data_IF_253469470698
#
_entry.id   IF_253469470698
#
_cell.length_a   1.000
_cell.length_b   1.000
_cell.length_c   1.000
_cell.angle_alpha   90.00
_cell.angle_beta   90.00
_cell.angle_gamma   90.00
#
_symmetry.space_group_name_H-M   'P 1'
#
loop_
_entity.id
_entity.type
_entity.pdbx_description
1 polymer ?
#
# COMPACT_ATOMS: atom_id res chain seq x y z
N UNK A 1 4.06 8.99 10.59
CA UNK A 1 4.42 10.54 9.71
C UNK A 1 3.98 10.65 8.69
N UNK A 2 2.78 11.58 8.77
CA UNK A 2 2.05 11.14 7.41
C UNK A 2 1.68 11.57 5.98
N UNK A 3 1.95 10.48 4.95
CA UNK A 3 2.71 10.99 3.82
C UNK A 3 2.04 12.39 3.05
N UNK A 4 1.10 12.42 3.85
CA UNK A 4 0.13 13.72 2.80
C UNK A 4 1.09 15.39 3.44
N UNK A 5 1.66 15.15 4.12
CA UNK A 5 3.08 16.42 4.85
C UNK A 5 4.17 16.52 3.19
N UNK A 6 4.62 15.27 2.89
CA UNK A 6 5.60 15.32 1.88
C UNK A 6 4.88 15.54 0.42
N UNK A 7 4.01 15.80 0.26
CA UNK A 7 3.09 15.48 -0.60
C UNK A 7 2.94 17.63 -0.94
N UNK A 8 3.03 18.39 0.23
CA UNK A 8 2.72 19.59 -0.05
C UNK A 8 3.87 20.09 -0.05
N UNK A 9 5.25 20.08 0.51
CA UNK A 9 6.24 20.57 0.66
C UNK A 9 7.01 20.10 -0.59
N UNK A 10 6.30 18.82 -1.07
CA UNK A 10 7.30 18.85 -2.63
C UNK A 10 6.12 19.74 -4.07
N UNK A 11 5.11 20.14 -3.13
CA UNK A 11 4.75 21.70 -4.28
C UNK A 11 5.25 22.53 -4.60
N UNK A 12 6.28 22.62 -3.20
CA UNK A 12 7.55 23.61 -3.61
C UNK A 12 9.00 22.99 -3.90
N UNK A 13 8.94 21.79 -4.00
CA UNK A 13 9.89 20.82 -4.71
C UNK A 13 9.79 21.27 -6.13
N UNK A 14 9.12 20.34 -7.09
CA UNK A 14 9.30 20.84 -8.24
C UNK A 14 8.61 22.13 -8.79
N UNK A 15 8.50 23.50 -8.57
CA UNK A 15 8.36 24.51 -8.99
C UNK A 15 8.92 25.36 -9.13
N UNK A 16 10.03 25.38 -8.25
CA UNK A 16 11.37 26.47 -8.30
C UNK A 16 12.26 25.83 -8.99
N UNK A 17 12.61 24.60 -9.11
CA UNK A 17 14.20 23.98 -9.88
C UNK A 17 14.37 22.51 -10.43
N UNK A 18 13.81 22.69 -11.70
CA UNK A 18 13.99 21.37 -11.92
C UNK A 18 15.63 20.67 -11.47
N UNK A 19 15.94 19.64 -10.39
CA UNK A 19 16.96 19.51 -9.85
C UNK A 19 17.49 19.96 -8.80
N UNK A 20 16.80 20.47 -7.96
CA UNK A 20 17.11 20.97 -6.44
C UNK A 20 16.92 20.35 -5.08
N UNK A 21 17.90 20.32 -4.89
CA UNK A 21 17.65 19.36 -2.93
C UNK A 21 17.46 20.20 -1.92
N UNK A 22 16.42 20.47 -1.55
CA UNK A 22 15.71 20.36 -0.13
C UNK A 22 15.55 20.43 1.39
N UNK A 23 15.87 20.80 2.03
CA UNK A 23 16.30 20.49 3.40
C UNK A 23 14.89 21.19 4.17
N UNK A 24 13.93 21.05 4.60
CA UNK A 24 13.27 21.84 5.60
C UNK A 24 14.14 22.48 7.10
N UNK A 25 14.07 23.56 7.26
CA UNK A 25 14.79 23.72 8.84
C UNK A 25 13.15 23.52 9.83
N UNK A 26 13.91 23.22 11.20
CA UNK A 26 13.31 23.16 12.35
C UNK A 26 11.99 24.14 12.68
N UNK A 27 11.47 25.49 11.86
CA UNK A 27 10.45 26.61 12.18
C UNK A 27 9.50 25.44 11.35
N UNK A 28 9.18 24.57 10.81
CA UNK A 28 8.34 23.61 10.47
C UNK A 28 7.11 23.86 11.43
N UNK A 29 5.95 24.14 11.15
CA UNK A 29 4.89 23.80 12.02
C UNK A 29 3.71 23.69 11.28
N UNK A 30 3.03 22.66 11.67
CA UNK A 30 1.65 22.62 10.73
C UNK A 30 0.67 22.70 12.15
N UNK A 31 -0.41 23.45 12.04
CA UNK A 31 -1.48 23.60 12.26
C UNK A 31 -2.25 22.14 11.93
N UNK A 32 -2.17 21.41 13.22
CA UNK A 32 -3.42 19.80 12.71
C UNK A 32 -4.74 19.94 12.94
N UNK A 33 -5.69 21.23 13.05
CA UNK A 33 -6.70 21.93 12.45
C UNK A 33 -6.61 23.01 10.97
N UNK A 34 -5.52 23.34 10.69
CA UNK A 34 -5.70 24.35 9.45
C UNK A 34 -5.04 23.58 8.21
N UNK A 35 -5.86 23.48 7.29
CA UNK A 35 -4.88 23.02 5.81
C UNK A 35 -3.82 23.81 5.02
N UNK A 36 -3.29 24.76 5.87
CA UNK A 36 -2.05 25.34 5.78
C UNK A 36 -1.33 25.20 5.91
N UNK A 37 -0.07 25.42 5.34
CA UNK A 37 1.29 25.12 5.81
C UNK A 37 2.40 26.37 5.76
N UNK A 38 2.58 26.76 6.70
CA UNK A 38 3.86 27.48 6.16
C UNK A 38 5.38 27.20 6.90
N UNK A 39 6.53 27.58 6.44
CA UNK A 39 7.60 26.86 6.87
C UNK A 39 8.76 27.91 5.99
N UNK A 40 9.97 27.31 6.65
CA UNK A 40 11.43 27.91 5.81
C UNK A 40 12.04 26.89 5.77
N UNK A 41 12.84 27.04 4.55
CA UNK A 41 13.10 25.44 3.97
C UNK A 41 14.70 26.22 3.13
N UNK A 42 15.93 25.41 3.15
CA UNK A 42 16.70 25.21 2.45
C UNK A 42 16.36 24.77 1.21
N UNK A 43 16.73 25.76 -0.27
CA UNK A 43 16.80 25.04 -1.54
C UNK A 43 18.22 25.17 -2.17
N UNK A 44 19.16 24.25 -2.82
CA UNK A 44 20.18 23.87 -3.22
C UNK A 44 19.94 24.06 -4.89
N UNK A 45 20.46 24.41 -5.43
CA UNK A 45 20.85 24.75 -7.08
C UNK A 45 21.33 23.22 -7.40
N UNK A 46 20.85 22.04 -8.27
CA UNK A 46 21.47 21.08 -8.95
C UNK A 46 22.27 21.02 -9.84
N UNK A 47 22.25 22.44 -10.33
CA UNK A 47 23.26 23.04 -11.67
C UNK A 47 24.37 24.07 -11.37
N UNK A 48 23.39 25.00 -10.29
CA UNK A 48 24.78 25.71 -9.97
C UNK A 48 25.42 25.66 -8.31
N UNK A 49 24.48 24.59 -7.65
CA UNK A 49 24.75 24.33 -6.17
C UNK A 49 25.01 25.58 -5.42
N UNK A 50 24.18 26.51 -5.71
CA UNK A 50 24.13 27.58 -5.08
C UNK A 50 22.83 27.22 -3.99
N UNK A 51 22.82 27.32 -2.48
CA UNK A 51 21.95 27.17 -1.67
C UNK A 51 21.42 28.45 -1.27
N UNK A 52 20.39 28.73 -0.64
CA UNK A 52 19.40 29.93 -0.70
C UNK A 52 18.09 29.47 0.34
N UNK A 53 17.56 30.56 1.45
CA UNK A 53 16.83 29.66 2.09
C UNK A 53 15.77 30.83 2.07
N UNK A 54 14.59 30.17 1.90
CA UNK A 54 13.37 30.45 1.95
C UNK A 54 12.16 30.73 2.54
N UNK A 55 11.74 31.16 2.87
CA UNK A 55 10.06 30.89 3.74
C UNK A 55 9.07 30.95 2.28
N UNK A 56 8.05 29.96 2.76
CA UNK A 56 6.91 29.67 2.07
C UNK A 56 5.47 29.86 2.81
N UNK A 57 4.01 29.99 2.28
CA UNK A 57 2.91 29.83 2.56
C UNK A 57 2.30 28.82 1.38
N UNK A 58 1.89 28.04 1.66
CA UNK A 58 0.49 26.77 1.32
C UNK A 58 -1.07 27.57 1.50
N UNK A 59 -1.74 28.62 1.31
CA UNK A 59 -2.75 28.51 0.89
C UNK A 59 -4.02 27.23 0.31
N UNK A 60 -4.95 26.36 1.38
CA UNK A 60 -5.84 25.58 0.57
C UNK A 60 -6.95 26.96 0.51
N UNK A 61 -7.71 26.86 -0.54
CA UNK A 61 -8.58 27.23 -0.66
C UNK A 61 -9.73 26.47 -0.75
N UNK A 62 -9.85 25.20 -0.87
CA UNK A 62 -11.13 24.14 -0.50
C UNK A 62 -10.62 23.40 -2.26
N UNK A 63 -11.26 22.12 -2.35
CA UNK A 63 -11.34 20.91 -2.89
C UNK A 63 -9.64 21.03 -4.02
N UNK A 64 -9.00 21.07 -4.68
CA UNK A 64 -8.03 21.22 -5.06
C UNK A 64 -7.48 22.17 -5.68
N UNK A 65 -8.13 23.28 -4.97
CA UNK A 65 -7.14 24.75 -4.71
C UNK A 65 -6.20 25.07 -3.77
N UNK A 66 -4.92 24.92 -4.15
CA UNK A 66 -3.65 25.31 -3.44
C UNK A 66 -3.17 26.46 -4.07
N UNK A 67 -2.38 27.76 -3.32
CA UNK A 67 -1.95 28.44 -3.54
C UNK A 67 -0.83 28.88 -2.90
N UNK A 68 0.50 28.55 -3.21
CA UNK A 68 1.80 28.81 -3.05
C UNK A 68 2.61 29.71 -3.23
N UNK A 69 3.24 30.41 -2.39
CA UNK A 69 3.90 32.16 -2.28
C UNK A 69 4.79 31.58 -1.36
N UNK A 70 5.94 32.06 -1.97
CA UNK A 70 7.17 32.08 -1.53
C UNK A 70 8.20 33.22 -1.35
N UNK A 71 9.48 33.30 -0.82
CA UNK A 71 10.21 34.66 -0.38
C UNK A 71 11.25 34.09 -0.57
N UNK A 72 12.93 34.50 -0.84
CA UNK A 72 13.86 34.72 -0.67
C UNK A 72 14.23 35.44 0.40
N UNK A 73 15.50 34.59 1.17
CA UNK A 73 16.04 35.53 2.36
C UNK A 73 15.50 36.33 3.40
N UNK A 74 15.16 35.32 3.74
CA UNK A 74 14.08 35.75 5.14
C UNK A 74 14.86 35.20 6.82
N UNK A 75 15.02 35.64 7.60
CA UNK A 75 15.41 35.49 8.67
C UNK A 75 14.55 34.81 9.66
N UNK A 76 14.81 34.04 10.77
CA UNK A 76 13.69 32.90 11.71
C UNK A 76 13.22 34.68 12.25
N UNK A 77 13.17 35.67 12.88
CA UNK A 77 12.25 36.52 13.31
C UNK A 77 11.50 36.71 12.45
N UNK A 78 11.56 36.81 10.87
CA UNK A 78 10.50 37.53 10.42
C UNK A 78 9.49 36.42 10.13
N UNK A 79 10.04 35.15 9.49
CA UNK A 79 8.98 33.87 9.03
C UNK A 79 8.13 34.05 10.39
N UNK A 80 8.85 33.92 12.07
CA UNK A 80 7.83 33.73 13.49
C UNK A 80 6.44 35.06 13.29
N UNK A 81 7.14 36.26 12.78
CA UNK A 81 6.39 37.40 12.73
C UNK A 81 5.20 37.32 11.73
N UNK A 82 5.97 37.04 10.94
CA UNK A 82 4.74 36.49 9.27
C UNK A 82 3.45 35.71 9.84
N UNK A 83 4.33 34.31 10.04
CA UNK A 83 3.72 33.63 10.37
C UNK A 83 2.34 33.73 11.58
N UNK A 84 2.86 34.38 12.47
CA UNK A 84 2.06 34.90 13.44
C UNK A 84 0.57 35.70 12.99
N UNK A 85 1.17 36.80 11.77
CA UNK A 85 0.31 37.49 11.52
C UNK A 85 -0.24 36.98 10.06
N UNK A 86 -0.17 36.40 9.49
CA UNK A 86 -1.29 35.33 8.57
C UNK A 86 -1.97 34.36 9.27
N UNK A 87 -1.56 33.63 10.69
CA UNK A 87 -2.79 32.91 11.57
C UNK A 87 -3.48 33.34 12.12
N UNK A 88 -3.47 34.87 12.71
CA UNK A 88 -4.10 36.07 13.18
C UNK A 88 -5.61 36.24 12.27
N UNK A 89 -5.21 36.54 10.63
CA UNK A 89 -5.58 36.96 9.74
C UNK A 89 -6.87 35.53 9.44
N UNK A 90 -5.90 34.21 9.52
CA UNK A 90 -6.86 33.10 9.19
C UNK A 90 -8.14 33.26 10.12
N UNK A 91 -7.92 33.55 11.31
CA UNK A 91 -8.87 33.06 12.44
C UNK A 91 -9.57 34.65 12.44
N UNK A 92 -9.11 35.63 12.01
CA UNK A 92 -10.49 36.83 12.50
C UNK A 92 -11.14 37.43 11.03
N UNK A 93 -9.94 37.32 10.07
CA UNK A 93 -10.36 38.21 8.58
C UNK A 93 -10.11 37.44 7.68
N UNK A 94 -10.40 36.53 7.16
CA UNK A 94 -9.72 35.33 5.78
C UNK A 94 -9.90 36.22 5.09
N UNK A 95 -10.32 36.52 4.53
CA UNK A 95 -10.81 37.66 3.10
C UNK A 95 -9.58 38.20 2.72
N UNK A 96 -8.66 38.64 3.93
CA UNK A 96 -7.58 39.77 3.84
C UNK A 96 -5.94 38.41 3.43
N UNK A 97 -6.06 36.89 3.33
CA UNK A 97 -5.29 36.00 3.51
C UNK A 97 -4.24 36.84 1.91
N UNK A 98 -4.91 36.45 1.20
CA UNK A 98 -4.64 36.76 -0.12
C UNK A 98 -3.77 37.95 -0.48
N UNK A 99 -4.20 39.41 -0.28
CA UNK A 99 -3.55 40.48 -0.06
C UNK A 99 -2.31 40.76 0.76
N UNK A 100 -2.73 40.09 2.19
CA UNK A 100 -1.44 39.95 2.76
C UNK A 100 -0.29 38.80 2.57
N UNK A 101 -0.88 37.49 1.90
CA UNK A 101 0.37 36.85 1.08
C UNK A 101 1.01 37.86 0.01
N UNK A 102 0.54 38.44 -0.98
CA UNK A 102 1.07 39.23 -1.94
C UNK A 102 1.84 40.38 -1.25
N UNK A 103 1.69 41.34 -0.35
CA UNK A 103 2.60 42.20 0.15
C UNK A 103 3.63 41.39 0.85
N UNK A 104 3.47 40.77 1.33
CA UNK A 104 4.66 40.03 1.94
C UNK A 104 5.21 39.07 1.34
N UNK A 105 5.12 38.01 0.65
CA UNK A 105 5.68 36.86 -0.66
C UNK A 105 5.75 37.26 -1.66
N UNK A 106 5.24 38.58 -1.85
CA UNK A 106 5.58 38.92 -3.35
C UNK A 106 3.90 38.81 -4.28
N UNK A 107 4.10 38.87 -5.75
CA UNK A 107 2.51 38.63 -6.41
C UNK A 107 2.65 37.50 -6.21
N UNK A 108 3.31 36.77 -7.16
CA UNK A 108 4.21 35.37 -7.77
C UNK A 108 3.52 34.32 -7.02
N UNK A 109 2.60 33.47 -7.28
CA UNK A 109 2.01 31.88 -6.67
C UNK A 109 2.05 31.08 -7.78
N UNK A 110 1.96 29.91 -6.71
CA UNK A 110 2.27 28.36 -7.66
C UNK A 110 0.96 28.00 -7.14
N UNK A 111 0.35 27.05 -8.08
CA UNK A 111 -0.80 26.24 -8.09
C UNK A 111 -0.18 24.69 -8.22
N UNK A 112 -1.60 23.42 -7.99
CA UNK A 112 -1.14 22.39 -8.42
C UNK A 112 -1.45 22.49 -9.74
N UNK A 113 -1.34 22.88 -10.89
CA UNK A 113 -1.30 23.11 -12.41
C UNK A 113 0.56 23.04 -12.51
N UNK A 114 1.33 23.52 -11.48
CA UNK A 114 2.61 23.83 -11.73
C UNK A 114 3.43 22.80 -11.33
N UNK A 115 2.73 21.87 -10.77
CA UNK A 115 3.39 20.53 -10.10
C UNK A 115 4.12 19.58 -11.07
N UNK A 116 4.70 18.68 -11.09
CA UNK A 116 5.29 17.62 -11.89
C UNK A 116 3.70 16.54 -11.81
N UNK A 117 3.35 15.10 -12.82
CA UNK A 117 2.73 14.76 -13.00
C UNK A 117 2.54 13.73 -11.84
N UNK A 118 3.38 13.12 -11.55
CA UNK A 118 3.96 11.87 -10.33
C UNK A 118 3.21 12.52 -8.92
N UNK A 119 3.41 13.28 -8.98
CA UNK A 119 3.45 14.98 -7.60
C UNK A 119 1.96 14.95 -7.59
N UNK A 120 1.11 15.32 -8.57
CA UNK A 120 -0.23 15.69 -8.91
C UNK A 120 -0.71 14.20 -8.39
N UNK A 121 -0.81 13.35 -8.88
CA UNK A 121 -1.39 12.39 -8.85
C UNK A 121 -1.42 11.69 -7.08
N UNK A 122 -0.18 12.28 -6.54
CA UNK A 122 -0.42 11.83 -5.15
C UNK A 122 -1.16 13.03 -4.32
N UNK A 123 -1.39 14.08 -4.93
CA UNK A 123 -2.05 15.01 -4.24
C UNK A 123 -3.34 14.73 -4.28
N UNK A 124 -4.55 14.60 -5.25
CA UNK A 124 -5.59 14.11 -5.68
C UNK A 124 -5.83 12.85 -4.96
N UNK A 125 -4.70 11.49 -4.79
CA UNK A 125 -5.31 10.53 -3.74
C UNK A 125 -5.29 11.18 -2.82
N UNK A 126 -4.77 12.00 -2.06
CA UNK A 126 -4.98 12.10 -0.45
C UNK A 126 -5.73 13.22 -0.12
N UNK A 127 -6.42 14.31 -1.47
CA UNK A 127 -7.46 14.98 -1.35
C UNK A 127 -8.77 13.99 -1.40
N UNK A 128 -9.00 13.01 -1.73
CA UNK A 128 -9.83 11.45 -2.31
C UNK A 128 -10.24 11.42 -0.72
N UNK A 129 -8.42 10.78 -0.88
CA UNK A 129 -8.75 9.52 0.89
C UNK A 129 -10.09 10.17 1.86
N UNK A 130 -10.04 10.99 2.80
CA UNK A 130 -11.35 10.53 3.69
C UNK A 130 -12.48 10.51 2.92
N UNK A 131 -12.72 11.03 1.61
CA UNK A 131 -14.56 10.51 1.65
C UNK A 131 -14.55 9.33 0.92
N UNK A 132 -13.43 8.82 0.67
CA UNK A 132 -13.33 7.40 -0.38
C UNK A 132 -13.41 6.33 0.87
N UNK A 133 -13.21 6.47 2.19
CA UNK A 133 -13.46 6.00 3.56
C UNK A 133 -14.80 5.97 4.33
N UNK A 134 -15.42 7.38 3.97
CA UNK A 134 -16.46 7.35 4.70
C UNK A 134 -17.46 6.65 3.22
N UNK A 135 -17.03 6.97 2.18
CA UNK A 135 -18.01 6.14 1.11
C UNK A 135 -17.90 4.77 1.06
N UNK A 136 -16.59 4.22 1.10
CA UNK A 136 -16.67 2.84 1.41
C UNK A 136 -17.20 1.89 2.50
N UNK A 137 -17.24 3.15 3.93
CA UNK A 137 -18.16 2.20 4.81
C UNK A 137 -19.60 2.47 4.50
N UNK A 138 -20.28 3.57 3.89
CA UNK A 138 -21.28 3.38 2.94
C UNK A 138 -21.73 2.50 2.62
N UNK A 139 -21.06 2.15 1.24
CA UNK A 139 -20.71 0.65 0.41
C UNK A 139 -21.24 -0.86 1.35
N UNK A 140 -20.58 -0.75 1.93
CA UNK A 140 -20.48 -1.65 2.93
C UNK A 140 -21.94 -1.73 3.72
N UNK A 141 -22.24 -1.16 4.39
CA UNK A 141 -23.74 -0.50 5.30
C UNK A 141 -24.52 -1.48 4.19
N UNK A 142 -24.60 -0.38 2.93
CA UNK A 142 -25.41 -0.75 2.00
C UNK A 142 -25.42 -2.28 1.41
N UNK A 143 -24.57 -3.05 1.17
CA UNK A 143 -24.52 -4.38 1.01
C UNK A 143 -25.11 -5.25 2.03
N UNK A 144 -24.55 -4.98 3.30
CA UNK A 144 -24.82 -5.80 4.34
C UNK A 144 -26.35 -5.67 4.40
N UNK A 145 -27.08 -4.62 4.50
CA UNK A 145 -28.69 -4.48 4.28
C UNK A 145 -29.09 -5.33 3.72
N UNK A 146 -28.76 -5.37 1.81
CA UNK A 146 -29.04 -6.34 1.23
C UNK A 146 -29.17 -7.59 1.24
N UNK A 147 -27.93 -8.12 1.82
CA UNK A 147 -27.42 -9.14 1.69
C UNK A 147 -28.06 -10.50 2.27
N UNK A 148 -29.09 -10.62 2.94
CA UNK A 148 -29.96 -11.69 3.11
C UNK A 148 -30.86 -11.56 2.13
N UNK A 149 -31.64 -10.86 1.30
CA UNK A 149 -31.97 -11.01 -0.30
C UNK A 149 -31.16 -11.12 -1.52
N UNK A 150 -29.58 -10.73 -1.24
CA UNK A 150 -29.25 -10.82 -3.10
C UNK A 150 -29.14 -12.45 -2.18
N UNK A 151 -28.57 -13.17 -1.36
CA UNK A 151 -28.34 -14.58 -0.88
C UNK A 151 -29.83 -15.39 -1.81
N UNK A 152 -30.69 -15.16 -1.04
CA UNK A 152 -31.96 -15.65 -1.41
C UNK A 152 -32.16 -15.47 -2.93
N UNK A 153 -31.79 -14.55 -4.00
CA UNK A 153 -31.62 -14.13 -5.19
C UNK A 153 -30.59 -15.42 -5.47
N UNK A 154 -29.59 -15.11 -5.61
CA UNK A 154 -28.35 -15.97 -5.98
C UNK A 154 -28.40 -17.35 -5.69
N UNK A 155 -29.37 -17.64 -4.42
CA UNK A 155 -29.80 -19.20 -4.34
C UNK A 155 -30.98 -19.92 -5.14
N UNK A 156 -31.74 -19.42 -5.83
CA UNK A 156 -32.37 -19.27 -7.20
C UNK A 156 -31.69 -19.05 -8.14
N UNK A 157 -30.83 -19.16 -8.26
CA UNK A 157 -29.51 -18.71 -9.82
C UNK A 157 -30.06 -17.58 -10.64
N UNK A 158 -30.86 -16.37 -9.51
CA UNK A 158 -31.31 -15.24 -10.12
C UNK A 158 -30.23 -13.98 -10.41
N UNK A 159 -29.98 -13.66 -11.63
CA UNK A 159 -29.36 -12.08 -11.69
C UNK A 159 -29.01 -11.42 -10.49
N UNK A 160 -28.03 -11.10 -9.93
CA UNK A 160 -28.05 -9.92 -9.07
C UNK A 160 -27.91 -8.84 -9.94
N UNK A 161 -28.54 -7.48 -9.19
CA UNK A 161 -28.58 -5.78 -9.96
C UNK A 161 -27.14 -5.44 -9.79
N UNK A 162 -27.13 -4.74 -10.64
CA UNK A 162 -25.16 -4.29 -11.18
C UNK A 162 -24.96 -3.60 -9.67
N UNK A 163 -25.64 -2.99 -9.27
CA UNK A 163 -25.38 -1.84 -8.12
C UNK A 163 -25.01 -2.70 -7.12
N UNK A 164 -25.62 -3.83 -6.16
CA UNK A 164 -25.81 -4.84 -5.76
C UNK A 164 -24.02 -5.70 -6.01
N UNK A 165 -23.77 -5.86 -7.31
CA UNK A 165 -22.78 -6.73 -7.86
C UNK A 165 -21.62 -5.82 -7.62
N UNK A 166 -21.34 -4.07 -7.43
CA UNK A 166 -20.28 -3.89 -7.74
C UNK A 166 -20.27 -3.70 -5.96
N UNK A 167 -21.30 -2.82 -5.20
CA UNK A 167 -20.93 -3.09 -3.56
C UNK A 167 -20.79 -3.85 -2.83
N UNK A 168 -21.03 -5.56 -3.60
CA UNK A 168 -20.41 -6.69 -3.09
C UNK A 168 -18.98 -6.60 -3.47
N UNK A 169 -18.77 -6.96 -4.23
CA UNK A 169 -17.49 -6.84 -5.06
C UNK A 169 -16.38 -5.86 -4.30
N UNK A 170 -16.89 -4.51 -3.99
CA UNK A 170 -15.68 -3.66 -3.14
C UNK A 170 -15.85 -4.28 -1.24
N UNK A 171 -17.18 -4.67 -0.81
CA UNK A 171 -17.11 -4.97 0.23
C UNK A 171 -16.28 -6.46 0.89
N UNK A 172 -16.52 -7.43 -0.33
CA UNK A 172 -16.15 -8.52 -0.24
C UNK A 172 -14.27 -8.27 -0.43
N UNK A 173 -13.82 -7.07 -1.26
CA UNK A 173 -12.33 -7.15 -1.36
C UNK A 173 -11.80 -6.40 -0.23
N UNK A 174 -12.53 -5.53 0.69
CA UNK A 174 -12.31 -4.68 1.64
C UNK A 174 -12.28 -5.85 2.53
N UNK A 175 -13.27 -6.74 2.78
CA UNK A 175 -13.19 -7.74 4.22
C UNK A 175 -11.72 -8.80 3.90
N UNK A 176 -11.54 -9.13 2.84
CA UNK A 176 -10.44 -9.61 2.41
C UNK A 176 -8.85 -9.57 2.62
N UNK A 177 -8.45 -8.05 2.42
CA UNK A 177 -7.36 -7.13 2.83
C UNK A 177 -7.24 -7.13 4.17
N UNK A 178 -8.62 -6.89 5.35
CA UNK A 178 -8.37 -6.85 6.38
C UNK A 178 -8.16 -8.09 7.30
N UNK A 179 -8.76 -9.15 6.52
CA UNK A 179 -8.69 -10.64 7.02
C UNK A 179 -7.03 -10.94 6.66
N UNK A 180 -6.53 -10.75 5.25
CA UNK A 180 -5.02 -10.89 5.08
C UNK A 180 -4.28 -10.05 5.90
N UNK A 181 -4.64 -8.63 6.07
CA UNK A 181 -3.59 -8.12 7.58
C UNK A 181 -3.47 -8.78 8.16
N UNK A 182 -4.27 -9.29 9.46
CA UNK A 182 -4.45 -9.84 10.19
C UNK A 182 -3.66 -11.32 10.45
N UNK A 183 -4.09 -11.85 8.96
CA UNK A 183 -3.15 -13.29 9.12
C UNK A 183 -1.72 -12.84 8.87
N UNK A 184 -1.14 -11.64 8.51
CA UNK A 184 0.08 -11.58 8.27
C UNK A 184 0.76 -11.07 9.74
N UNK A 185 0.25 -11.16 10.66
CA UNK A 185 0.77 -11.08 11.96
C UNK A 185 1.27 -12.18 12.32
N UNK A 186 0.09 -13.26 12.18
CA UNK A 186 0.42 -15.07 12.70
C UNK A 186 0.04 -15.83 11.28
N UNK A 187 0.80 -15.95 10.86
CA UNK A 187 0.79 -16.70 9.04
C UNK A 187 -0.02 -17.87 8.96
N UNK A 188 0.76 -18.72 10.47
CA UNK A 188 0.28 -20.05 11.36
C UNK A 188 -1.21 -20.13 10.88
N UNK A 189 -1.60 -19.13 11.58
CA UNK A 189 -3.46 -19.31 11.33
C UNK A 189 -4.11 -18.98 9.83
N UNK A 190 -3.15 -18.76 8.60
CA UNK A 190 -4.32 -19.13 7.57
C UNK A 190 -5.12 -20.20 7.09
N UNK A 191 -4.33 -21.42 7.38
CA UNK A 191 -4.90 -22.54 7.16
C UNK A 191 -6.03 -22.72 7.79
N UNK A 192 -6.31 -22.41 9.06
CA UNK A 192 -7.86 -22.52 9.81
C UNK A 192 -8.44 -20.94 9.45
N UNK A 193 -7.72 -20.38 8.86
CA UNK A 193 -9.09 -19.07 8.84
C UNK A 193 -10.69 -19.27 8.76
N UNK A 194 -11.66 -19.34 9.75
CA UNK A 194 -13.08 -19.54 9.51
C UNK A 194 -13.68 -18.12 8.38
N UNK A 195 -12.84 -16.87 9.13
CA UNK A 195 -13.48 -15.78 8.21
C UNK A 195 -13.06 -15.79 6.84
N UNK A 196 -11.37 -16.18 6.57
CA UNK A 196 -11.25 -16.89 4.61
C UNK A 196 -12.43 -17.38 4.33
N UNK A 197 -12.38 -18.52 5.02
CA UNK A 197 -13.34 -19.57 3.82
C UNK A 197 -14.78 -18.96 4.11
N UNK A 198 -15.22 -18.52 5.26
CA UNK A 198 -16.67 -18.11 4.87
C UNK A 198 -16.51 -16.76 3.96
N UNK A 199 -15.87 -16.09 3.59
CA UNK A 199 -15.70 -15.09 2.57
C UNK A 199 -15.04 -15.45 1.10
N UNK A 200 -14.51 -16.56 0.68
CA UNK A 200 -14.40 -17.47 -0.13
C UNK A 200 -15.68 -17.72 -0.24
N UNK A 201 -16.21 -18.72 0.20
CA UNK A 201 -18.06 -19.13 0.08
C UNK A 201 -18.62 -18.14 -0.50
N UNK A 202 -18.69 -16.62 0.03
CA UNK A 202 -19.64 -15.94 -0.50
C UNK A 202 -19.35 -15.24 -1.72
N UNK A 203 -18.36 -14.65 -2.03
CA UNK A 203 -17.52 -14.55 -3.08
C UNK A 203 -18.44 -15.39 -4.68
N UNK A 204 -17.40 -16.77 -4.28
CA UNK A 204 -18.34 -18.12 -5.15
C UNK A 204 -19.68 -17.89 -4.93
N UNK A 205 -20.91 -17.94 -3.67
CA UNK A 205 -21.97 -17.91 -4.14
C UNK A 205 -22.41 -16.78 -4.91
N UNK A 206 -22.04 -15.64 -4.50
CA UNK A 206 -22.36 -14.08 -5.62
C UNK A 206 -21.77 -14.32 -6.96
N UNK A 207 -20.93 -15.11 -7.29
CA UNK A 207 -20.21 -15.19 -8.46
C UNK A 207 -19.24 -13.81 -8.42
N UNK A 208 -19.03 -12.75 -7.32
CA UNK A 208 -17.87 -11.98 -7.29
C UNK A 208 -16.45 -12.18 -7.73
N UNK A 209 -16.17 -11.18 -8.14
CA UNK A 209 -14.57 -11.22 -8.44
C UNK A 209 -13.77 -10.27 -7.04
N UNK A 210 -12.60 -11.67 -6.71
CA UNK A 210 -11.97 -11.22 -5.92
C UNK A 210 -10.48 -10.74 -6.24
N UNK A 211 -10.12 -9.10 -6.36
CA UNK A 211 -8.88 -8.09 -7.01
C UNK A 211 -8.45 -7.53 -5.67
N UNK A 212 -7.95 -7.76 -5.39
CA UNK A 212 -6.68 -7.48 -4.68
C UNK A 212 -5.39 -7.24 -4.55
N UNK A 213 -4.81 -6.07 -5.06
CA UNK A 213 -3.34 -5.87 -5.47
C UNK A 213 -2.56 -5.65 -3.84
N UNK A 214 -3.32 -5.25 -2.93
CA UNK A 214 -2.66 -5.39 -1.35
C UNK A 214 -2.92 -6.89 -0.66
N UNK A 215 -3.80 -7.89 -1.35
CA UNK A 215 -3.77 -8.75 -0.80
C UNK A 215 -3.10 -9.99 -1.26
N UNK A 216 -2.83 -9.65 -2.74
CA UNK A 216 -1.87 -10.30 -3.40
C UNK A 216 -0.34 -10.26 -2.79
N UNK A 217 0.02 -9.11 -2.53
CA UNK A 217 0.77 -8.30 -1.65
C UNK A 217 1.62 -8.98 -0.74
N UNK A 218 0.47 -9.36 0.29
CA UNK A 218 0.62 -9.92 1.41
C UNK A 218 1.11 -11.20 1.26
N UNK A 219 0.68 -12.26 0.51
CA UNK A 219 0.60 -13.22 0.29
C UNK A 219 1.81 -13.75 -0.43
N UNK A 220 2.49 -12.63 -1.04
CA UNK A 220 3.79 -12.76 -1.69
C UNK A 220 5.17 -12.59 -0.26
N UNK A 221 4.25 -11.66 0.61
CA UNK A 221 5.38 -11.44 1.27
C UNK A 221 5.17 -12.99 2.61
N UNK A 222 4.41 -13.61 2.71
CA UNK A 222 4.11 -14.43 3.48
C UNK A 222 4.65 -16.05 2.96
N UNK A 223 4.67 -15.93 1.30
CA UNK A 223 5.41 -16.71 0.75
C UNK A 223 6.67 -16.90 0.77
N UNK A 224 7.25 -15.82 0.29
CA UNK A 224 8.85 -15.36 0.44
C UNK A 224 9.33 -15.40 1.87
N UNK A 225 8.45 -15.35 3.30
CA UNK A 225 8.87 -15.77 4.68
C UNK A 225 8.97 -17.00 5.22
N UNK A 226 8.17 -18.15 4.37
CA UNK A 226 8.24 -19.57 4.50
C UNK A 226 9.22 -20.37 3.88
N UNK A 227 9.42 -19.19 2.49
CA UNK A 227 11.05 -20.23 2.07
C UNK A 227 12.21 -19.92 2.35
N UNK A 228 11.76 -18.35 2.83
CA UNK A 228 13.44 -18.30 3.64
C UNK A 228 13.74 -19.31 4.81
N UNK A 229 12.16 -19.54 5.94
CA UNK A 229 12.15 -20.54 6.74
C UNK A 229 12.82 -21.79 6.07
N UNK A 230 12.03 -22.41 5.27
CA UNK A 230 12.57 -23.10 4.69
C UNK A 230 14.29 -23.42 3.97
N UNK A 231 14.22 -22.73 3.55
CA UNK A 231 15.98 -22.26 3.43
C UNK A 231 16.92 -22.67 4.65
N UNK A 232 16.91 -21.98 5.74
CA UNK A 232 17.60 -22.16 7.23
C UNK A 232 17.91 -22.96 8.07
N UNK A 233 16.07 -23.95 7.65
CA UNK A 233 15.90 -24.98 8.78
C UNK A 233 16.77 -26.18 7.76
N UNK A 234 15.28 -26.41 6.57
CA UNK A 234 15.59 -27.49 5.49
C UNK A 234 15.39 -28.75 6.12
N UNK A 235 14.42 -28.35 6.94
CA UNK A 235 13.76 -30.24 7.30
C UNK A 235 12.47 -30.25 7.57
N UNK A 236 12.02 -31.32 7.58
CA UNK A 236 10.52 -32.02 7.25
C UNK A 236 9.05 -30.97 8.13
N UNK A 237 9.45 -30.40 8.93
CA UNK A 237 8.15 -29.04 9.22
C UNK A 237 8.27 -28.01 8.59
N UNK A 238 9.33 -27.31 8.18
CA UNK A 238 9.46 -25.94 7.73
C UNK A 238 8.89 -26.37 5.97
N UNK A 239 9.06 -27.77 5.77
CA UNK A 239 8.56 -28.22 4.50
C UNK A 239 6.92 -28.30 4.84
N UNK A 240 6.63 -28.94 5.53
CA UNK A 240 4.86 -29.25 5.93
C UNK A 240 4.82 -27.87 5.81
N UNK A 241 5.24 -26.75 6.89
CA UNK A 241 4.52 -25.50 6.66
C UNK A 241 4.47 -24.53 5.93
N UNK A 242 5.11 -24.79 4.36
CA UNK A 242 5.54 -24.42 3.76
C UNK A 242 4.01 -24.94 2.52
N UNK A 243 4.27 -25.74 2.74
CA UNK A 243 3.07 -27.23 1.63
C UNK A 243 1.58 -26.94 2.42
N UNK A 244 1.11 -26.61 3.67
CA UNK A 244 -0.15 -26.81 4.35
C UNK A 244 -0.41 -24.64 3.68
N UNK A 245 0.67 -23.53 3.91
CA UNK A 245 0.70 -22.14 3.68
C UNK A 245 -0.03 -22.67 2.03
N UNK A 246 0.73 -23.42 1.01
CA UNK A 246 0.48 -23.07 -0.77
C UNK A 246 -0.61 -23.69 -0.53
N UNK A 247 -1.27 -24.76 -0.03
CA UNK A 247 -2.59 -25.22 0.16
C UNK A 247 -3.70 -24.44 0.21
N UNK A 248 -3.24 -23.46 1.75
CA UNK A 248 -4.20 -22.69 1.47
C UNK A 248 -4.55 -21.33 0.74
N UNK A 249 -3.24 -20.90 0.14
CA UNK A 249 -2.75 -19.26 -0.12
C UNK A 249 -3.11 -19.86 -1.72
N UNK A 250 -3.06 -20.97 -2.52
CA UNK A 250 -3.47 -20.67 -3.98
C UNK A 250 -4.84 -21.64 -3.64
N UNK A 251 -6.08 -21.47 -2.65
CA UNK A 251 -7.24 -21.34 -2.86
C UNK A 251 -8.01 -20.59 -2.56
N UNK A 252 -7.53 -19.02 -2.26
CA UNK A 252 -7.69 -17.70 -2.01
C UNK A 252 -8.23 -17.28 -3.93
N UNK A 253 -9.16 -17.11 -4.05
CA UNK A 253 -9.53 -16.69 -5.84
C UNK A 253 -8.79 -14.82 -6.07
N UNK A 254 -8.00 -14.68 -5.26
CA UNK A 254 -6.73 -13.92 -6.03
C UNK A 254 -5.61 -14.24 -6.54
N UNK A 255 -5.52 -13.20 -7.87
CA UNK A 255 -4.30 -13.70 -8.85
C UNK A 255 -3.05 -13.19 -7.86
N UNK A 256 -2.63 -14.03 -7.62
CA UNK A 256 -0.90 -14.60 -6.95
C UNK A 256 -0.01 -14.74 -7.68
N UNK A 257 0.85 -14.17 -8.00
CA UNK A 257 2.32 -14.13 -9.03
C UNK A 257 3.39 -14.82 -7.97
N UNK A 258 3.59 -15.99 -8.61
CA UNK A 258 5.12 -16.76 -7.93
C UNK A 258 6.04 -16.41 -8.26
N UNK A 259 5.97 -15.66 -9.50
CA UNK A 259 7.09 -16.25 -10.24
C UNK A 259 9.11 -15.87 -9.11
N UNK A 260 8.71 -14.81 -8.35
CA UNK A 260 9.87 -14.77 -7.65
C UNK A 260 10.31 -16.05 -6.46
N UNK A 261 8.79 -16.45 -6.05
CA UNK A 261 9.29 -17.39 -4.88
C UNK A 261 9.62 -18.81 -5.70
N UNK A 262 8.82 -19.60 -6.98
CA UNK A 262 9.62 -20.14 -7.81
C UNK A 262 10.80 -20.04 -8.27
N UNK A 263 11.72 -19.15 -8.44
CA UNK A 263 13.12 -18.85 -8.85
C UNK A 263 13.98 -19.21 -7.86
N UNK A 264 13.85 -18.68 -6.47
CA UNK A 264 13.96 -18.82 -5.14
C UNK A 264 13.79 -20.41 -5.03
N UNK A 265 12.68 -20.76 -4.50
CA UNK A 265 12.78 -22.49 -4.12
C UNK A 265 13.50 -23.21 -5.28
N UNK A 266 13.62 -22.87 -6.76
CA UNK A 266 14.00 -23.79 -7.66
C UNK A 266 15.56 -23.55 -7.29
N UNK A 267 16.22 -22.92 -6.94
CA UNK A 267 17.28 -22.38 -6.59
C UNK A 267 18.16 -23.44 -5.42
N UNK A 268 17.32 -23.33 -4.34
CA UNK A 268 17.38 -24.00 -3.09
C UNK A 268 16.90 -25.90 -3.51
N UNK A 269 15.79 -25.96 -3.96
CA UNK A 269 15.91 -27.10 -4.70
C UNK A 269 17.16 -28.15 -5.47
N UNK A 270 17.94 -27.23 -6.87
CA UNK A 270 18.70 -27.80 -7.26
C UNK A 270 20.55 -27.88 -6.19
N UNK A 271 20.64 -26.74 -5.08
CA UNK A 271 21.65 -27.50 -4.30
C UNK A 271 21.25 -28.40 -2.98
N UNK A 272 20.25 -28.69 -2.34
CA UNK A 272 19.85 -29.34 -1.40
C UNK A 272 19.19 -30.61 -1.67
N UNK A 273 18.57 -30.65 -3.05
CA UNK A 273 17.23 -31.96 -3.40
C UNK A 273 18.62 -33.06 -3.71
N UNK A 274 19.21 -32.94 -4.39
CA UNK A 274 20.31 -34.25 -4.64
C UNK A 274 21.19 -34.81 -3.21
N UNK A 275 21.35 -33.87 -2.49
CA UNK A 275 22.38 -34.90 -1.42
C UNK A 275 20.93 -35.18 -0.38
N UNK A 276 19.36 -34.73 -0.26
CA UNK A 276 18.55 -35.28 0.20
C UNK A 276 18.41 -36.39 -0.22
N UNK A 277 17.84 -36.51 -1.47
CA UNK A 277 17.56 -37.64 -2.74
C UNK A 277 18.96 -39.20 -2.08
N UNK A 278 20.18 -38.51 -1.87
CA UNK A 278 20.96 -39.83 -2.04
C UNK A 278 20.76 -40.46 -0.33
N UNK A 279 20.58 -39.79 -0.15
CA UNK A 279 20.36 -40.45 1.93
C UNK A 279 18.47 -40.93 2.15
N UNK A 280 17.64 -40.27 1.35
CA UNK A 280 15.86 -40.68 1.13
C UNK A 280 15.99 -42.73 1.35
N UNK A 281 16.73 -43.41 0.52
CA UNK A 281 16.52 -44.75 0.98
C UNK A 281 16.90 -45.44 2.52
N UNK A 282 17.67 -44.97 3.16
CA UNK A 282 18.41 -44.95 4.05
C UNK A 282 17.97 -44.41 5.69
N UNK A 283 17.02 -43.52 5.59
CA UNK A 283 16.56 -42.66 6.19
C UNK A 283 15.27 -42.08 5.94
N UNK A 284 14.24 -42.42 6.85
CA UNK A 284 12.26 -42.32 5.95
C UNK A 284 12.42 -41.18 6.58
N UNK A 285 12.72 -40.24 7.72
CA UNK A 285 12.74 -38.65 7.49
C UNK A 285 13.36 -38.26 6.21
N UNK A 286 14.46 -38.38 5.86
CA UNK A 286 14.85 -37.52 4.54
C UNK A 286 13.87 -38.51 3.40
N UNK A 287 13.58 -39.35 3.40
CA UNK A 287 12.25 -40.26 2.56
C UNK A 287 10.80 -38.90 2.40
N UNK A 288 10.74 -38.98 3.59
CA UNK A 288 8.99 -38.32 3.91
C UNK A 288 9.41 -35.91 3.27
N UNK A 289 10.38 -35.93 3.80
CA UNK A 289 10.75 -34.69 3.10
C UNK A 289 10.84 -34.81 1.68
N UNK A 290 12.00 -35.37 0.97
CA UNK A 290 11.77 -35.36 -0.41
C UNK A 290 10.19 -35.61 -1.08
N UNK A 291 9.36 -36.41 -0.40
CA UNK A 291 7.78 -36.43 -0.64
C UNK A 291 7.34 -34.96 -0.11
N UNK A 292 7.01 -34.34 0.60
CA UNK A 292 6.67 -32.98 1.21
C UNK A 292 7.00 -32.33 -0.04
N UNK A 293 8.62 -31.88 0.05
CA UNK A 293 9.40 -31.28 -1.32
C UNK A 293 8.79 -31.29 -2.78
N UNK A 294 8.29 -32.34 -3.30
CA UNK A 294 7.94 -32.83 -4.45
C UNK A 294 6.23 -31.92 -4.48
N UNK A 295 5.47 -32.38 -3.58
CA UNK A 295 4.36 -31.97 -3.72
C UNK A 295 4.31 -30.26 -3.49
N UNK A 296 5.32 -29.45 -2.56
CA UNK A 296 5.51 -28.24 -2.56
C UNK A 296 6.21 -28.00 -4.13
N UNK A 297 6.80 -28.34 -4.92
CA UNK A 297 7.17 -28.28 -6.44
C UNK A 297 5.97 -28.01 -7.21
N UNK A 298 5.04 -28.67 -7.25
CA UNK A 298 3.48 -29.11 -7.89
C UNK A 298 2.97 -28.12 -7.67
N UNK A 299 2.50 -27.89 -6.30
CA UNK A 299 1.88 -26.64 -5.75
C UNK A 299 2.49 -25.45 -6.49
N UNK A 300 4.14 -25.11 -6.47
CA UNK A 300 4.61 -24.36 -7.16
C UNK A 300 4.86 -24.61 -8.55
N UNK A 301 3.74 -25.12 -9.66
CA UNK A 301 3.58 -25.05 -10.81
C UNK A 301 5.00 -26.06 -11.58
N UNK A 302 6.13 -26.91 -10.62
CA UNK A 302 7.45 -27.27 -11.11
C UNK A 302 6.60 -28.46 -11.65
N UNK A 303 7.21 -28.95 -12.92
CA UNK A 303 7.41 -30.37 -13.14
C UNK A 303 8.14 -31.63 -12.16
N UNK A 304 7.33 -31.99 -11.49
CA UNK A 304 7.88 -33.34 -10.47
C UNK A 304 9.09 -34.61 -11.01
N UNK A 305 9.07 -34.49 -12.42
CA UNK A 305 9.93 -35.35 -12.93
C UNK A 305 11.45 -35.97 -12.65
N UNK A 306 12.25 -34.76 -12.56
CA UNK A 306 13.48 -34.41 -12.06
C UNK A 306 13.29 -34.57 -10.83
N UNK A 307 12.82 -34.67 -10.10
CA UNK A 307 13.44 -34.82 -8.90
C UNK A 307 13.11 -36.58 -8.41
N UNK A 308 11.57 -36.86 -9.05
CA UNK A 308 11.45 -38.47 -8.87
C UNK A 308 12.63 -39.37 -9.39
N UNK A 309 13.19 -38.99 -10.56
CA UNK A 309 14.37 -39.60 -11.17
C UNK A 309 15.56 -39.46 -10.19
N UNK A 310 15.87 -38.84 -8.64
CA UNK A 310 16.47 -38.65 -8.28
C UNK A 310 16.32 -39.46 -7.37
N UNK A 311 15.10 -40.16 -6.98
CA UNK A 311 14.77 -40.78 -5.70
C UNK A 311 14.82 -42.25 -6.37
N UNK A 312 15.19 -42.20 -7.26
CA UNK A 312 15.42 -44.20 -8.13
C UNK A 312 16.24 -44.73 -7.88
#
# INVERSE_FOLDING_TARGET
>A
MNRSTFSLVAILATLVLAGCAIRPMPEYEKDPTLPQTAGRLQVTSGITWRTETMIFFTAHLGSYLYRTQVRSNSSPAEFFQLKKELFQVLAETPENLIPLLARHLGERYYTVHDIFRDEKEGIFHDLLAPNLEDSVRQIIHQFEEAAPTLRAMAAEHLPLPRLYRALGEITLNRRLVEIMRQVAEQPELLPASEDLRTLVQEAALFNFQLESGEGAQILRQMLHHQLMDLATAFNLTSARVLQDFLASALNIPITLDLHEGQNFFFALMQEHFPPLAARSPRDPEAKELAQVLIRVAEALNFNPNRYLQLLT
#
